data_IF_207142002162
#
_entry.id   IF_207142002162
#
_cell.length_a   1.000
_cell.length_b   1.000
_cell.length_c   1.000
_cell.angle_alpha   90.00
_cell.angle_beta   90.00
_cell.angle_gamma   90.00
#
_symmetry.space_group_name_H-M   'P 1'
#
loop_
_entity.id
_entity.type
_entity.pdbx_description
1 polymer ?
#
# COMPACT_ATOMS: atom_id res chain seq x y z
N UNK A 1 -26.42 -1.37 26.13
CA UNK A 1 -26.34 -1.64 24.82
C UNK A 1 -25.82 -0.47 24.23
N UNK A 2 -24.20 -0.39 24.06
CA UNK A 2 -23.82 1.12 22.92
C UNK A 2 -23.70 0.73 21.68
N UNK A 3 -24.60 1.42 20.51
CA UNK A 3 -23.84 0.98 19.23
C UNK A 3 -22.82 1.67 18.41
N UNK A 4 -21.88 1.17 18.50
CA UNK A 4 -20.79 1.57 17.75
C UNK A 4 -21.17 2.32 16.54
N UNK A 5 -20.69 3.59 16.42
CA UNK A 5 -20.93 4.63 15.25
C UNK A 5 -20.24 3.81 14.55
N UNK A 6 -20.73 3.12 13.47
CA UNK A 6 -19.98 2.40 11.58
C UNK A 6 -19.06 4.47 11.55
N UNK A 7 -17.70 4.75 11.69
CA UNK A 7 -17.04 5.94 10.55
C UNK A 7 -17.43 5.24 9.76
N UNK A 8 -18.44 6.32 8.99
CA UNK A 8 -19.14 5.99 7.60
C UNK A 8 -17.85 6.52 6.99
N UNK A 9 -16.55 5.78 6.57
CA UNK A 9 -15.32 5.60 5.70
C UNK A 9 -16.19 6.38 4.11
N UNK A 10 -15.55 7.40 3.39
CA UNK A 10 -16.52 7.92 2.48
C UNK A 10 -15.25 7.07 1.43
N UNK A 11 -15.42 6.55 0.32
CA UNK A 11 -14.56 5.99 -0.22
C UNK A 11 -13.77 7.07 -1.43
N UNK A 12 -12.50 7.17 -1.71
CA UNK A 12 -11.76 8.42 -2.42
C UNK A 12 -12.33 7.62 -4.03
N UNK A 13 -12.75 8.86 -4.86
CA UNK A 13 -12.67 9.12 -5.63
C UNK A 13 -11.42 8.60 -6.66
N UNK A 14 -10.96 7.53 -7.50
CA UNK A 14 -9.96 7.39 -7.79
C UNK A 14 -9.42 7.95 -8.96
N UNK A 15 -10.80 7.49 -9.74
CA UNK A 15 -10.80 7.99 -11.04
C UNK A 15 -10.63 9.78 -11.28
N UNK A 16 -10.67 10.71 -10.33
CA UNK A 16 -10.59 11.83 -10.23
C UNK A 16 -9.00 12.37 -9.57
N UNK A 17 -8.29 11.59 -9.47
CA UNK A 17 -6.70 11.66 -8.88
C UNK A 17 -5.95 12.55 -9.75
N UNK A 18 -5.76 13.85 -9.15
CA UNK A 18 -4.63 14.86 -10.02
C UNK A 18 -2.84 13.86 -10.03
N UNK A 19 -2.76 13.72 -11.73
CA UNK A 19 -1.28 13.09 -11.82
C UNK A 19 -0.18 14.07 -11.21
N UNK A 20 1.10 14.19 -10.77
CA UNK A 20 2.05 14.57 -10.37
C UNK A 20 2.94 14.56 -11.61
N UNK A 21 2.54 15.78 -12.54
CA UNK A 21 3.06 16.35 -13.65
C UNK A 21 4.34 16.89 -13.50
N UNK A 22 5.02 17.21 -12.62
CA UNK A 22 6.39 18.21 -12.26
C UNK A 22 6.88 17.96 -10.95
N UNK A 23 7.96 17.45 -11.16
CA UNK A 23 8.60 17.41 -9.43
C UNK A 23 9.13 18.90 -8.32
N UNK A 24 8.29 18.89 -7.37
CA UNK A 24 9.32 19.97 -6.66
C UNK A 24 10.48 19.30 -5.98
N UNK A 25 11.14 19.95 -5.77
CA UNK A 25 12.46 19.89 -4.46
C UNK A 25 11.72 19.35 -2.87
N UNK A 26 12.33 18.40 -2.30
CA UNK A 26 12.30 18.35 -1.31
C UNK A 26 12.27 19.12 -0.02
N UNK A 27 10.69 19.06 0.92
CA UNK A 27 11.04 19.83 1.84
C UNK A 27 12.43 20.16 2.96
N UNK A 28 12.52 21.08 3.24
CA UNK A 28 14.57 21.49 4.04
C UNK A 28 13.90 20.97 5.44
N UNK A 29 13.16 20.70 6.24
CA UNK A 29 12.60 20.53 7.46
C UNK A 29 12.31 18.87 8.04
N UNK A 30 12.24 17.90 6.85
CA UNK A 30 12.07 16.39 6.56
C UNK A 30 12.85 15.58 7.73
N UNK A 31 12.18 14.25 8.31
CA UNK A 31 13.12 13.76 9.15
C UNK A 31 13.32 12.62 8.05
N UNK A 32 15.20 12.86 7.94
CA UNK A 32 15.87 11.94 7.13
C UNK A 32 15.86 10.40 7.50
N UNK A 33 15.95 9.52 7.16
CA UNK A 33 16.45 7.85 7.33
C UNK A 33 15.34 7.33 8.18
N UNK A 34 15.63 5.99 9.30
CA UNK A 34 14.96 5.09 9.93
C UNK A 34 14.17 6.03 11.15
N UNK A 35 14.17 7.38 11.03
CA UNK A 35 13.38 8.19 11.98
C UNK A 35 11.62 8.11 11.82
N UNK A 36 11.66 7.78 10.52
CA UNK A 36 9.76 8.15 10.34
C UNK A 36 8.88 7.54 10.68
N UNK A 37 8.29 7.61 11.12
CA UNK A 37 7.00 7.42 12.25
C UNK A 37 6.22 6.00 11.47
N UNK A 38 5.66 5.12 12.23
CA UNK A 38 4.93 4.29 11.16
C UNK A 38 3.71 4.82 11.40
N UNK A 39 2.75 5.17 10.36
CA UNK A 39 1.55 5.58 10.45
C UNK A 39 0.33 3.63 10.01
N UNK A 40 -0.36 3.51 11.20
CA UNK A 40 -0.89 2.37 11.30
C UNK A 40 -2.38 2.38 10.42
N UNK A 41 -3.21 1.74 9.96
CA UNK A 41 -4.50 1.79 9.55
C UNK A 41 -4.94 0.20 9.25
N UNK A 42 -6.28 0.54 9.35
CA UNK A 42 -7.18 -0.85 9.46
C UNK A 42 -8.10 -0.58 8.14
N UNK A 43 -8.07 0.07 7.78
CA UNK A 43 -9.27 0.09 6.21
C UNK A 43 -8.31 1.00 5.09
N UNK A 44 -8.77 0.44 4.14
CA UNK A 44 -8.05 0.94 2.60
C UNK A 44 -8.60 1.93 2.02
N UNK A 45 -9.24 2.62 2.06
CA UNK A 45 -9.85 4.16 1.69
C UNK A 45 -8.77 5.31 2.95
N UNK A 46 -8.36 4.57 4.04
CA UNK A 46 -7.89 5.91 5.02
C UNK A 46 -6.66 5.94 4.95
N UNK A 47 -5.88 4.65 4.49
CA UNK A 47 -4.51 4.58 3.84
C UNK A 47 -4.29 4.93 2.44
N UNK A 48 -5.20 4.73 1.21
CA UNK A 48 -5.34 5.74 0.20
C UNK A 48 -5.44 7.15 0.12
N UNK A 49 -6.19 7.75 1.05
CA UNK A 49 -6.71 9.25 1.45
C UNK A 49 -4.99 9.74 2.14
N UNK A 50 -4.16 8.80 3.21
CA UNK A 50 -3.02 9.31 4.02
C UNK A 50 -2.00 8.90 2.29
N UNK A 51 -1.62 8.24 1.17
CA UNK A 51 -0.92 8.26 0.48
C UNK A 51 -1.36 9.30 -0.28
N UNK A 52 -2.49 9.41 -0.80
CA UNK A 52 -2.89 10.96 -1.80
C UNK A 52 -2.05 12.12 -1.12
N UNK A 53 -2.92 12.59 0.22
CA UNK A 53 -1.80 13.86 0.94
C UNK A 53 -1.10 13.56 1.26
N UNK A 54 0.13 12.88 1.35
CA UNK A 54 1.75 12.87 1.34
C UNK A 54 1.76 13.03 -0.12
N UNK A 55 1.44 13.34 -1.28
CA UNK A 55 1.87 13.74 -2.51
C UNK A 55 1.36 15.11 -2.67
N UNK A 56 -0.13 15.32 -2.56
CA UNK A 56 -0.30 17.16 -1.64
C UNK A 56 0.69 17.84 -1.19
N UNK A 57 1.36 17.09 -0.38
CA UNK A 57 2.02 17.67 0.84
C UNK A 57 3.18 17.41 0.68
N UNK A 58 3.99 17.19 -0.82
CA UNK A 58 5.22 17.25 -0.98
C UNK A 58 6.33 16.00 -0.31
N UNK A 59 5.54 15.40 0.53
CA UNK A 59 6.23 14.37 1.35
C UNK A 59 6.30 13.01 0.49
N UNK A 60 5.57 12.50 -0.49
CA UNK A 60 5.71 11.05 -0.81
C UNK A 60 6.86 10.61 -0.84
N UNK A 61 8.03 10.79 -1.08
CA UNK A 61 9.19 10.35 -1.12
C UNK A 61 9.86 9.80 -0.04
N UNK A 62 9.26 9.82 0.99
CA UNK A 62 9.89 9.43 2.60
C UNK A 62 8.80 9.32 3.67
N UNK A 63 8.29 7.88 3.78
CA UNK A 63 7.12 7.95 4.96
C UNK A 63 6.89 6.26 5.07
N UNK A 64 6.74 5.58 6.12
CA UNK A 64 6.22 4.60 6.14
C UNK A 64 4.73 4.10 6.72
N UNK A 65 3.94 3.16 6.06
CA UNK A 65 2.72 3.06 6.10
C UNK A 65 2.41 1.79 6.18
N UNK A 66 2.01 1.73 7.45
CA UNK A 66 0.81 -0.23 7.82
C UNK A 66 -0.37 -0.45 7.84
N UNK A 67 -0.61 -1.05 6.87
CA UNK A 67 -2.28 -1.54 6.41
C UNK A 67 -2.50 -2.87 7.12
N UNK A 68 -3.60 -3.34 8.03
CA UNK A 68 -3.71 -3.98 8.24
C UNK A 68 -5.47 -4.77 8.19
N UNK A 69 -6.00 -5.52 6.98
CA UNK A 69 -7.44 -5.62 6.33
C UNK A 69 -7.40 -7.01 6.17
N UNK A 70 -8.72 -7.21 6.08
CA UNK A 70 -9.79 -8.18 5.38
C UNK A 70 -9.75 -7.82 4.09
N UNK A 71 -9.37 -8.42 3.02
CA UNK A 71 -9.11 -8.38 1.45
C UNK A 71 -11.09 -8.38 1.05
N UNK A 72 -11.45 -7.60 0.07
CA UNK A 72 -12.43 -8.24 -0.12
C UNK A 72 -13.17 -9.05 -0.91
N UNK A 73 -12.27 -9.31 -1.43
CA UNK A 73 -12.59 -11.43 -1.97
C UNK A 73 -13.00 -11.99 -1.09
N UNK A 74 -12.57 -12.02 0.69
CA UNK A 74 -13.20 -12.65 1.92
C UNK A 74 -14.08 -12.26 2.55
N UNK A 75 -14.44 -10.96 2.26
CA UNK A 75 -15.17 -10.08 3.05
C UNK A 75 -16.80 -10.63 2.15
N UNK A 76 -16.43 -10.75 0.90
CA UNK A 76 -17.33 -11.20 -0.11
C UNK A 76 -17.94 -13.00 0.19
N UNK A 77 -17.08 -13.42 0.17
CA UNK A 77 -17.13 -14.62 0.44
C UNK A 77 -17.96 -15.08 1.93
N UNK A 78 -18.21 -14.31 3.03
CA UNK A 78 -18.62 -14.52 4.22
C UNK A 78 -19.64 -13.59 4.37
N UNK A 79 -19.96 -12.71 3.47
CA UNK A 79 -21.32 -11.72 3.31
C UNK A 79 -21.26 -10.61 4.29
N UNK A 80 -20.02 -10.09 4.25
CA UNK A 80 -19.31 -8.80 5.43
C UNK A 80 -19.58 -9.62 6.91
N UNK A 81 -20.07 -10.86 7.46
CA UNK A 81 -19.71 -11.50 8.22
C UNK A 81 -18.50 -12.29 8.72
N UNK A 82 -17.63 -11.68 9.68
CA UNK A 82 -16.23 -12.01 10.25
C UNK A 82 -16.83 -13.56 10.69
N UNK A 83 -17.43 -14.00 11.50
CA UNK A 83 -17.74 -15.06 12.13
C UNK A 83 -18.17 -16.41 10.90
N UNK A 84 -18.23 -15.94 9.72
CA UNK A 84 -18.42 -17.13 9.02
C UNK A 84 -16.57 -17.40 8.15
N UNK A 85 -16.05 -16.74 8.43
CA UNK A 85 -13.92 -16.99 7.85
C UNK A 85 -14.64 -18.23 8.35
N UNK A 86 -14.00 -19.42 6.81
CA UNK A 86 -13.50 -21.00 6.77
C UNK A 86 -12.16 -20.22 7.60
N UNK A 87 -11.56 -21.76 8.59
CA UNK A 87 -10.29 -21.43 8.99
C UNK A 87 -9.54 -22.28 7.61
N UNK A 88 -9.79 -22.43 6.77
CA UNK A 88 -9.02 -22.74 5.37
C UNK A 88 -8.89 -21.21 4.66
N UNK A 89 -9.28 -20.15 4.97
CA UNK A 89 -9.19 -19.06 4.34
C UNK A 89 -7.93 -18.53 4.96
N UNK A 90 -6.91 -18.73 4.81
CA UNK A 90 -5.56 -17.95 4.89
C UNK A 90 -4.31 -18.88 3.60
N UNK A 91 -2.85 -18.72 4.88
CA UNK A 91 -2.10 -18.72 3.22
C UNK A 91 -1.84 -20.30 2.76
N UNK A 92 -2.34 -21.15 3.80
CA UNK A 92 -2.42 -22.49 3.64
C UNK A 92 -3.17 -22.75 1.94
N UNK A 93 -4.09 -22.13 1.92
CA UNK A 93 -4.91 -22.52 0.73
C UNK A 93 -4.20 -21.86 -0.80
N UNK A 94 -4.36 -22.30 -1.44
CA UNK A 94 -3.73 -22.13 -2.93
C UNK A 94 -4.92 -21.13 -3.49
N UNK A 95 -6.13 -21.49 -3.42
CA UNK A 95 -7.15 -20.77 -3.56
C UNK A 95 -6.57 -19.01 -3.18
N UNK A 96 -6.66 -18.93 -2.10
CA UNK A 96 -6.53 -17.79 -0.87
C UNK A 96 -5.24 -17.26 -1.92
N UNK A 97 -4.14 -17.64 -1.48
CA UNK A 97 -2.96 -16.81 -2.60
C UNK A 97 -2.89 -16.51 -3.78
N UNK A 98 -3.61 -17.42 -4.81
CA UNK A 98 -4.07 -16.79 -5.94
C UNK A 98 -4.76 -15.69 -5.87
N UNK A 99 -6.12 -15.13 -5.17
CA UNK A 99 -6.75 -14.06 -4.87
C UNK A 99 -5.95 -12.94 -4.43
N UNK A 100 -5.41 -13.34 -3.48
CA UNK A 100 -4.79 -12.62 -2.90
C UNK A 100 -3.84 -11.44 -4.03
N UNK A 101 -2.81 -12.44 -4.63
CA UNK A 101 -2.06 -11.92 -5.73
C UNK A 101 -2.51 -11.35 -6.77
N UNK A 102 -4.44 -11.77 -7.33
CA UNK A 102 -5.14 -10.92 -7.99
C UNK A 102 -5.54 -9.53 -7.44
N UNK A 103 -6.04 -9.91 -5.92
CA UNK A 103 -6.26 -8.27 -5.63
C UNK A 103 -5.00 -7.11 -5.50
N UNK A 104 -3.62 -8.04 -5.24
CA UNK A 104 -2.97 -6.73 -5.16
C UNK A 104 -2.51 -6.52 -6.50
N UNK A 105 -2.22 -7.49 -7.29
CA UNK A 105 -1.97 -6.56 -8.91
C UNK A 105 -2.80 -5.93 -9.48
N UNK A 106 -4.44 -6.40 -9.21
CA UNK A 106 -5.64 -5.63 -9.93
C UNK A 106 -6.67 -4.65 -9.13
N UNK A 107 -5.84 -3.90 -7.86
CA UNK A 107 -6.44 -3.23 -7.09
C UNK A 107 -5.57 -2.30 -6.18
N UNK A 108 -4.78 -3.17 -5.73
CA UNK A 108 -3.66 -2.54 -4.50
C UNK A 108 -3.15 -1.76 -5.55
N UNK A 109 -2.20 -2.42 -6.02
CA UNK A 109 -1.05 -1.59 -6.78
C UNK A 109 -1.49 -0.49 -7.97
N UNK A 110 -2.92 -0.34 -8.55
CA UNK A 110 -3.53 0.25 -9.28
C UNK A 110 -4.34 1.83 -8.69
N UNK A 111 -4.63 1.18 -7.49
CA UNK A 111 -5.13 1.98 -6.75
C UNK A 111 -4.25 2.99 -6.05
N UNK A 112 -3.29 2.42 -5.62
CA UNK A 112 -1.93 2.90 -4.90
C UNK A 112 -1.03 4.27 -5.82
N UNK A 113 -0.80 3.69 -7.09
CA UNK A 113 -0.54 4.58 -7.94
C UNK A 113 -1.62 5.44 -8.98
N UNK A 114 -2.97 5.46 -8.76
CA UNK A 114 -3.72 6.47 -9.05
C UNK A 114 -3.97 7.50 -8.37
N UNK A 115 -3.15 7.25 -6.79
CA UNK A 115 -3.99 7.91 -5.49
C UNK A 115 -2.44 8.96 -5.55
N UNK A 116 -1.39 7.95 -5.53
CA UNK A 116 0.25 8.52 -5.38
C UNK A 116 0.44 9.83 -6.66
N UNK A 117 -0.59 9.57 -7.11
CA UNK A 117 -0.13 10.14 -9.24
C UNK A 117 0.97 10.51 -9.48
N UNK A 118 1.34 9.39 -9.55
CA UNK A 118 2.79 9.17 -10.31
C UNK A 118 3.55 7.62 -10.47
N UNK A 119 3.78 7.47 -11.46
CA UNK A 119 3.77 5.57 -12.02
C UNK A 119 4.47 5.34 -11.28
N UNK A 120 4.26 3.43 -10.64
CA UNK A 120 4.59 2.37 -9.66
C UNK A 120 4.83 1.18 -11.07
N UNK A 121 6.49 0.72 -11.31
CA UNK A 121 6.71 -0.23 -11.72
C UNK A 121 7.56 -1.06 -11.10
N UNK A 122 6.36 -1.81 -9.93
CA UNK A 122 7.00 -2.79 -9.78
C UNK A 122 7.87 -4.44 -10.18
N UNK A 123 8.90 -4.20 -9.88
CA UNK A 123 9.89 -5.77 -9.88
C UNK A 123 8.95 -6.52 -9.62
N UNK A 124 9.82 -8.11 -10.26
CA UNK A 124 8.83 -9.21 -9.68
C UNK A 124 8.95 -9.48 -8.32
N UNK A 125 7.96 -10.05 -7.40
CA UNK A 125 8.28 -10.10 -6.14
C UNK A 125 8.91 -11.18 -5.87
N UNK A 126 9.66 -10.85 -4.78
CA UNK A 126 10.46 -11.91 -3.73
C UNK A 126 9.24 -12.78 -2.84
N UNK A 127 9.28 -13.66 -2.82
CA UNK A 127 8.49 -14.94 -2.30
C UNK A 127 9.30 -15.25 -0.78
N UNK A 128 9.05 -15.22 0.34
CA UNK A 128 9.38 -15.75 1.43
C UNK A 128 8.40 -16.03 2.09
N UNK A 129 8.01 -17.91 1.78
CA UNK A 129 7.08 -18.59 2.56
C UNK A 129 7.83 -18.99 4.02
N UNK A 130 7.24 -18.91 5.16
CA UNK A 130 7.81 -20.02 6.36
C UNK A 130 6.96 -20.81 6.45
N UNK A 131 6.77 -21.59 7.36
CA UNK A 131 5.66 -22.53 8.26
C UNK A 131 4.63 -21.41 8.37
N UNK A 132 4.57 -20.28 9.00
CA UNK A 132 3.41 -19.45 9.64
C UNK A 132 3.25 -18.05 8.99
N UNK A 133 4.12 -17.88 8.01
CA UNK A 133 3.93 -16.81 7.21
C UNK A 133 4.38 -16.97 5.63
N UNK A 134 3.13 -15.86 5.08
CA UNK A 134 3.51 -16.10 3.52
C UNK A 134 3.75 -14.23 3.09
N UNK A 135 5.46 -14.28 2.93
CA UNK A 135 5.25 -12.40 2.52
C UNK A 135 5.93 -12.46 0.72
N UNK A 136 4.94 -11.33 0.50
CA UNK A 136 5.95 -10.87 -1.18
C UNK A 136 6.22 -9.67 -0.84
N UNK A 137 7.30 -9.30 -1.24
CA UNK A 137 8.31 -8.27 -1.18
C UNK A 137 8.13 -7.55 -2.54
N UNK A 138 7.93 -6.66 -2.93
CA UNK A 138 7.56 -5.79 -4.36
C UNK A 138 8.31 -4.53 -3.95
N UNK A 139 9.51 -4.31 -5.00
CA UNK A 139 10.38 -3.19 -4.98
C UNK A 139 10.38 -2.31 -6.53
N UNK A 140 10.11 -0.96 -6.40
CA UNK A 140 10.37 -0.31 -7.44
C UNK A 140 11.25 0.76 -7.30
N UNK A 141 12.46 1.03 -7.87
CA UNK A 141 13.06 1.61 -7.86
C UNK A 141 13.88 2.79 -9.35
N UNK A 142 12.50 2.34 -10.02
CA UNK A 142 12.73 3.66 -11.31
C UNK A 142 12.30 4.96 -11.42
N UNK A 143 11.88 5.39 -12.23
CA UNK A 143 11.73 6.96 -12.33
C UNK A 143 10.51 7.37 -11.86
N UNK A 144 9.95 6.68 -11.72
CA UNK A 144 8.01 6.80 -11.26
C UNK A 144 7.40 7.50 -12.60
N UNK A 145 8.15 7.30 -13.66
CA UNK A 145 7.38 7.98 -15.12
C UNK A 145 7.85 10.13 -14.91
N UNK A 146 8.99 10.21 -14.44
CA UNK A 146 9.75 11.18 -14.54
C UNK A 146 10.92 11.11 -15.52
N UNK A 147 11.68 12.22 -16.23
CA UNK A 147 12.72 11.87 -16.72
C UNK A 147 13.68 12.19 -16.24
N UNK A 148 14.94 11.63 -16.10
CA UNK A 148 15.99 12.36 -15.28
C UNK A 148 16.62 13.69 -15.12
N UNK A 149 16.13 14.43 -16.24
CA UNK A 149 15.84 15.88 -15.79
C UNK A 149 15.72 16.79 -14.34
N UNK A 150 14.52 16.30 -15.18
CA UNK A 150 13.74 16.49 -13.97
C UNK A 150 13.95 16.28 -12.05
N UNK A 151 14.11 14.92 -12.19
CA UNK A 151 15.03 14.22 -10.94
C UNK A 151 16.59 15.12 -10.67
N UNK A 152 16.76 15.62 -11.44
CA UNK A 152 17.97 16.00 -11.09
C UNK A 152 17.92 17.30 -11.24
N UNK A 153 17.14 17.92 -11.54
CA UNK A 153 17.39 19.55 -11.00
C UNK A 153 16.00 19.59 -9.74
N UNK A 154 15.31 18.54 -9.58
CA UNK A 154 14.60 18.43 -8.16
C UNK A 154 15.28 17.89 -7.23
N UNK A 155 16.62 17.45 -7.54
CA UNK A 155 17.38 16.76 -6.50
C UNK A 155 16.86 15.19 -5.84
N UNK A 156 15.68 14.54 -6.18
CA UNK A 156 14.86 14.02 -6.00
C UNK A 156 14.67 12.30 -6.48
N UNK A 157 15.45 11.36 -5.97
CA UNK A 157 15.04 10.05 -6.44
C UNK A 157 14.64 9.60 -4.67
N UNK A 158 13.73 8.50 -5.34
CA UNK A 158 13.23 7.45 -4.05
C UNK A 158 13.19 6.26 -4.87
N UNK A 159 12.51 5.18 -3.63
CA UNK A 159 12.61 3.84 -4.38
C UNK A 159 11.33 3.40 -3.46
N UNK A 160 10.06 2.95 -3.71
CA UNK A 160 9.05 2.14 -3.20
C UNK A 160 9.02 0.95 -2.71
N UNK A 161 9.03 0.47 -1.62
CA UNK A 161 9.04 -0.83 -1.14
C UNK A 161 8.02 -1.41 -0.38
N UNK A 162 7.49 -2.31 -1.41
CA UNK A 162 6.18 -2.56 -0.36
C UNK A 162 5.73 -4.13 0.16
N UNK A 163 5.95 -4.76 1.28
CA UNK A 163 5.32 -6.33 1.70
C UNK A 163 4.31 -6.29 1.91
N UNK A 164 3.69 -7.67 1.59
CA UNK A 164 2.73 -7.90 1.47
C UNK A 164 2.53 -9.10 2.62
N UNK A 165 2.03 -9.21 3.88
CA UNK A 165 2.47 -10.65 4.43
C UNK A 165 0.58 -11.39 4.68
N UNK A 166 0.71 -12.17 4.99
CA UNK A 166 -0.19 -13.09 5.63
C UNK A 166 0.23 -14.59 6.56
N UNK A 167 -0.88 -14.77 7.04
CA UNK A 167 -0.48 -15.67 8.27
C UNK A 167 -1.36 -17.25 7.96
N UNK A 168 -1.05 -18.38 9.02
CA UNK A 168 -1.96 -19.70 8.50
C UNK A 168 -3.19 -19.66 9.79
N UNK A 169 -3.60 -18.29 10.95
CA UNK A 169 -4.40 -18.13 11.51
C UNK A 169 -5.50 -17.91 11.54
N UNK A 170 -5.41 -16.81 10.74
CA UNK A 170 -6.99 -15.80 9.67
C UNK A 170 -6.73 -15.14 8.06
N UNK A 171 -7.35 -14.96 7.77
CA UNK A 171 -7.41 -14.18 6.28
C UNK A 171 -6.91 -12.59 6.25
N UNK A 172 -6.33 -12.13 7.84
CA UNK A 172 -5.95 -10.70 7.57
C UNK A 172 -4.78 -10.93 6.92
N UNK A 173 -4.46 -9.45 6.17
CA UNK A 173 -3.32 -9.15 5.19
C UNK A 173 -2.92 -7.90 5.69
N UNK A 174 -1.74 -7.99 6.30
CA UNK A 174 -0.99 -7.05 6.03
C UNK A 174 -0.09 -6.52 5.57
N UNK A 175 0.15 -5.32 5.06
CA UNK A 175 0.71 -4.45 4.26
C UNK A 175 1.73 -3.09 4.67
N UNK A 176 3.34 -3.17 4.57
CA UNK A 176 4.10 -2.39 4.77
C UNK A 176 4.61 -1.81 3.84
N UNK A 177 4.19 -0.36 3.20
CA UNK A 177 4.05 0.68 2.21
C UNK A 177 4.80 1.63 2.88
N UNK A 178 6.47 1.50 1.89
CA UNK A 178 7.29 2.63 2.21
C UNK A 178 7.95 3.28 1.19
N UNK A 179 8.11 4.69 1.48
CA UNK A 179 8.86 5.42 0.02
C UNK A 179 9.93 6.46 1.21
N UNK A 180 10.68 5.53 0.31
CA UNK A 180 12.49 5.78 1.05
C UNK A 180 12.93 6.62 0.03
N UNK A 181 13.61 7.81 0.29
CA UNK A 181 14.42 8.81 -0.56
C UNK A 181 16.05 7.80 -0.39
N UNK A 182 16.22 8.40 -1.96
CA UNK A 182 17.59 8.14 -2.78
C UNK A 182 18.80 9.01 -2.47
N UNK A 183 19.99 8.78 -1.93
CA UNK A 183 20.84 9.66 -2.13
C UNK A 183 21.91 9.39 -3.60
#
# INVERSE_FOLDING_TARGET
MAKKNKKQVVPLNLDNCEKMTQLKSAPVDRPTGSAVPVREFDDLASFETFVRDETWDNEFDNFHAHLAYYPPFILSECHDNLEKIKPTMNKNSSKFKRNLQHHIKKHLMQDLEKVAGYEMKFQKPEVQETFNSWKLKYIDDGHHGFSPEDEEKAHRHWKIEMEVKCNNENPMVEVDFKSIPMD
#
